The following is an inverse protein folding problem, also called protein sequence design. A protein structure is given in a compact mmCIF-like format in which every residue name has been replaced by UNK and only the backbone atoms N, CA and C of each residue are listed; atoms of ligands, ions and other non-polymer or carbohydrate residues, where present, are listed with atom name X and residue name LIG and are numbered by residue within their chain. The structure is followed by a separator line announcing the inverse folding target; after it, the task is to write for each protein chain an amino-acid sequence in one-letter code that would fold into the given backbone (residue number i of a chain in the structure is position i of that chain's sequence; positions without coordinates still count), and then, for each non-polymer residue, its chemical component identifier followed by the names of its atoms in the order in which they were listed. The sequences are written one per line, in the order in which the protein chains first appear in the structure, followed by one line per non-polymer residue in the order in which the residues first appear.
data_IF_954700785995
#
_entry.id   IF_954700785995
#
_cell.length_a   1.000
_cell.length_b   1.000
_cell.length_c   1.000
_cell.angle_alpha   90.00
_cell.angle_beta   90.00
_cell.angle_gamma   90.00
#
_symmetry.space_group_name_H-M   'P 1'
#
loop_
_entity.id
_entity.type
_entity.pdbx_description
1 polymer ?
#
# COMPACT_ATOMS: atom_id res chain seq x y z
N UNK A 1 -14.95 19.00 3.71
CA UNK A 1 -15.69 17.99 2.65
C UNK A 1 -17.32 18.82 3.52
N UNK A 2 -17.32 17.76 4.51
CA UNK A 2 -18.50 17.82 5.34
C UNK A 2 -19.51 19.54 5.62
N UNK A 3 -18.48 20.37 5.87
CA UNK A 3 -18.86 21.81 6.21
C UNK A 3 -19.30 22.56 4.57
N UNK A 4 -18.95 22.38 3.53
CA UNK A 4 -19.23 22.45 2.43
C UNK A 4 -20.27 21.67 2.03
N UNK A 5 -20.76 20.40 2.10
CA UNK A 5 -21.91 19.29 1.89
C UNK A 5 -22.87 19.33 2.74
N UNK A 6 -23.04 19.86 3.65
CA UNK A 6 -24.13 20.57 4.87
C UNK A 6 -24.73 22.25 4.73
N UNK A 7 -23.72 22.90 3.21
CA UNK A 7 -23.40 24.40 3.20
C UNK A 7 -23.31 25.41 4.75
N UNK A 8 -22.73 24.59 5.76
CA UNK A 8 -22.42 25.20 6.43
C UNK A 8 -21.11 26.35 5.91
N UNK A 9 -20.35 26.09 5.40
CA UNK A 9 -19.40 26.97 4.32
C UNK A 9 -19.44 26.74 2.84
N UNK A 10 -18.86 27.54 2.22
CA UNK A 10 -19.11 28.12 1.10
C UNK A 10 -17.69 27.55 0.22
N UNK A 11 -17.30 26.91 -0.79
CA UNK A 11 -15.93 26.46 -1.03
C UNK A 11 -15.19 27.17 -1.89
N UNK A 12 -15.66 29.10 -2.07
CA UNK A 12 -14.80 29.63 -2.36
C UNK A 12 -13.89 30.08 -1.77
N UNK A 13 -14.52 30.34 -0.17
CA UNK A 13 -13.91 31.29 0.77
C UNK A 13 -13.30 30.20 2.00
N UNK A 14 -13.75 28.99 1.87
CA UNK A 14 -13.64 27.74 3.02
C UNK A 14 -13.04 26.49 1.75
N UNK A 15 -12.14 26.32 2.29
CA UNK A 15 -10.60 24.86 1.72
C UNK A 15 -10.07 24.63 2.94
N UNK A 16 -8.93 23.76 2.98
CA UNK A 16 -8.77 22.83 3.92
C UNK A 16 -7.20 24.17 4.31
N UNK A 17 -6.74 24.95 3.92
CA UNK A 17 -5.70 25.93 3.78
C UNK A 17 -6.35 26.72 5.18
N UNK A 18 -7.57 27.32 4.57
CA UNK A 18 -8.01 28.38 5.40
C UNK A 18 -9.12 28.01 7.03
N UNK A 19 -9.29 26.01 7.14
CA UNK A 19 -9.66 25.67 7.98
C UNK A 19 -8.79 25.54 8.49
N UNK A 20 -7.48 25.08 8.56
CA UNK A 20 -6.26 24.61 8.96
C UNK A 20 -5.27 25.80 10.05
N UNK A 21 -5.77 27.56 9.07
CA UNK A 21 -5.10 28.26 9.48
C UNK A 21 -6.06 28.95 10.47
N UNK A 22 -7.56 28.68 10.71
CA UNK A 22 -8.41 29.01 11.81
C UNK A 22 -8.24 28.20 12.70
N UNK A 23 -7.80 26.79 12.56
CA UNK A 23 -7.63 25.73 13.53
C UNK A 23 -6.77 26.33 14.60
N UNK A 24 -5.56 26.41 13.67
CA UNK A 24 -4.06 27.05 14.41
C UNK A 24 -4.02 28.44 15.35
N UNK A 25 -5.18 28.91 14.59
CA UNK A 25 -5.19 30.76 15.45
C UNK A 25 -6.14 30.56 16.93
N UNK A 26 -6.94 29.57 17.13
CA UNK A 26 -7.17 28.91 18.63
C UNK A 26 -6.27 27.82 19.08
N UNK A 27 -5.20 27.97 18.65
CA UNK A 27 -4.63 26.38 18.96
C UNK A 27 -5.02 24.93 19.27
N UNK A 28 -5.84 24.81 18.29
CA UNK A 28 -6.60 23.61 18.13
C UNK A 28 -5.49 22.65 17.73
N UNK A 29 -4.31 22.82 17.51
CA UNK A 29 -3.43 21.81 17.44
C UNK A 29 -1.98 21.64 18.31
N UNK A 30 -2.04 20.46 18.69
CA UNK A 30 -0.64 20.30 19.47
C UNK A 30 0.63 20.61 19.13
N UNK A 31 1.65 20.30 19.99
CA UNK A 31 3.05 20.39 19.49
C UNK A 31 3.65 19.49 18.73
N UNK A 32 3.07 18.25 18.12
CA UNK A 32 3.21 17.63 16.94
C UNK A 32 2.27 17.55 15.96
N UNK A 33 1.26 18.49 16.01
CA UNK A 33 0.28 18.97 14.70
C UNK A 33 -0.60 18.60 14.98
N UNK A 34 -0.59 17.09 16.06
CA UNK A 34 -2.60 16.80 15.66
C UNK A 34 -3.32 17.75 16.46
N UNK A 35 -4.57 17.30 15.65
CA UNK A 35 -5.63 18.02 16.44
C UNK A 35 -6.02 18.04 18.06
N UNK A 36 -5.71 18.69 19.33
CA UNK A 36 -5.54 18.23 20.72
C UNK A 36 -7.10 18.14 21.02
N UNK A 37 -8.25 18.57 20.35
CA UNK A 37 -9.96 18.29 20.83
C UNK A 37 -10.62 18.90 19.60
N UNK A 38 -11.89 17.68 19.78
CA UNK A 38 -12.14 17.64 18.58
C UNK A 38 -13.40 18.88 18.76
N UNK A 39 -13.33 19.40 19.87
CA UNK A 39 -14.53 20.50 20.10
C UNK A 39 -13.76 21.67 19.61
N UNK A 40 -12.56 21.94 18.96
CA UNK A 40 -11.78 22.80 18.68
C UNK A 40 -12.37 22.59 17.00
N UNK A 41 -12.42 21.98 16.14
CA UNK A 41 -13.45 21.81 15.03
C UNK A 41 -15.23 22.35 15.37
N UNK A 42 -15.25 22.05 16.42
CA UNK A 42 -16.94 22.36 16.38
C UNK A 42 -16.35 24.23 17.03
N UNK A 43 -15.69 24.57 17.41
CA UNK A 43 -15.42 26.33 17.49
C UNK A 43 -14.82 26.66 16.12
N UNK A 44 -14.86 26.53 15.11
CA UNK A 44 -14.71 26.77 14.05
C UNK A 44 -15.89 26.79 13.35
N UNK A 45 -16.46 25.58 12.98
CA UNK A 45 -17.78 25.30 12.40
C UNK A 45 -18.99 24.64 13.25
N UNK A 46 -19.39 25.15 14.26
CA UNK A 46 -20.30 24.71 15.35
C UNK A 46 -21.75 24.43 14.94
N UNK A 47 -21.68 23.93 13.64
CA UNK A 47 -22.62 23.71 12.42
C UNK A 47 -22.72 21.82 12.09
N UNK A 48 -21.10 21.51 12.44
CA UNK A 48 -20.72 20.21 12.18
C UNK A 48 -20.22 19.75 13.31
N UNK A 49 -20.87 18.50 13.74
CA UNK A 49 -20.96 17.47 14.95
C UNK A 49 -20.16 16.41 14.44
N UNK A 50 -19.52 15.64 15.46
CA UNK A 50 -19.22 13.87 15.54
C UNK A 50 -20.67 13.53 16.27
N UNK A 51 -21.46 12.78 15.72
CA UNK A 51 -22.67 12.39 16.67
C UNK A 51 -22.09 11.05 17.06
N UNK A 52 -21.16 9.88 16.25
CA UNK A 52 -20.23 8.92 16.29
C UNK A 52 -18.71 8.75 16.18
N UNK A 53 -18.32 8.67 16.90
CA UNK A 53 -16.97 8.49 16.39
C UNK A 53 -16.29 6.78 16.47
N UNK A 54 -15.12 6.76 15.76
CA UNK A 54 -14.41 5.55 15.64
C UNK A 54 -15.59 4.25 15.42
N UNK A 55 -16.85 4.04 14.71
CA UNK A 55 -17.45 2.53 14.90
C UNK A 55 -17.02 2.05 14.05
N UNK A 56 -16.51 0.89 14.30
CA UNK A 56 -16.35 -0.58 13.72
C UNK A 56 -17.62 -0.86 12.61
N UNK A 57 -17.07 -1.69 11.46
CA UNK A 57 -18.66 -2.67 10.90
C UNK A 57 -18.56 -3.95 11.76
N UNK A 58 -20.25 -4.34 11.38
CA UNK A 58 -20.24 -5.41 11.65
C UNK A 58 -20.09 -6.53 10.44
N UNK A 59 -20.16 -5.86 9.05
CA UNK A 59 -19.44 -6.58 7.92
C UNK A 59 -18.19 -6.31 7.22
N UNK A 60 -17.92 -7.70 7.10
CA UNK A 60 -15.74 -7.82 6.80
C UNK A 60 -16.68 -7.30 5.08
N UNK A 61 -17.53 -7.40 4.18
CA UNK A 61 -17.22 -7.25 2.85
C UNK A 61 -17.68 -5.70 2.16
N UNK A 62 -16.46 -5.28 1.04
CA UNK A 62 -17.24 -3.95 0.79
C UNK A 62 -18.62 -3.70 0.67
N UNK A 63 -19.17 -4.53 -0.01
CA UNK A 63 -20.69 -4.04 -0.43
C UNK A 63 -21.56 -4.08 1.23
N UNK A 64 -21.00 -4.92 2.02
CA UNK A 64 -21.83 -5.13 3.91
C UNK A 64 -21.22 -3.36 4.17
N UNK A 65 -19.45 -3.52 4.04
CA UNK A 65 -19.27 -1.88 5.32
C UNK A 65 -20.13 -1.03 4.35
N UNK A 66 -20.28 -0.77 2.77
CA UNK A 66 -21.08 0.43 2.25
C UNK A 66 -22.57 0.50 2.60
N UNK A 67 -23.12 -0.91 2.88
CA UNK A 67 -24.95 -0.95 3.18
C UNK A 67 -24.88 -0.30 4.29
N UNK A 68 -24.01 -0.65 5.92
CA UNK A 68 -23.90 0.01 7.22
C UNK A 68 -23.23 1.69 6.88
N UNK A 69 -22.68 2.13 6.11
CA UNK A 69 -22.65 3.12 5.91
C UNK A 69 -23.62 4.24 4.73
N UNK A 70 -23.92 3.68 3.83
CA UNK A 70 -25.47 4.14 3.28
C UNK A 70 -26.85 4.17 4.66
N UNK A 71 -26.39 3.26 5.99
CA UNK A 71 -28.18 3.59 6.56
C UNK A 71 -27.75 5.06 6.88
N UNK A 72 -26.75 5.48 7.36
CA UNK A 72 -26.52 6.86 8.28
C UNK A 72 -26.79 7.58 6.94
N UNK A 73 -26.43 7.43 5.64
CA UNK A 73 -26.80 8.56 4.90
C UNK A 73 -28.56 8.80 5.06
N UNK A 74 -29.05 7.34 4.56
CA UNK A 74 -30.42 7.76 4.81
C UNK A 74 -31.11 8.17 6.15
N UNK A 75 -30.24 8.29 6.99
CA UNK A 75 -30.86 8.65 8.53
C UNK A 75 -30.52 10.47 8.30
N UNK A 76 -29.82 10.80 7.18
CA UNK A 76 -29.67 12.18 7.02
C UNK A 76 -27.84 12.62 7.63
N UNK A 77 -27.21 11.42 7.36
CA UNK A 77 -26.15 11.94 8.64
C UNK A 77 -24.59 11.89 6.78
N UNK A 78 -23.91 12.76 7.25
CA UNK A 78 -22.29 12.32 6.52
C UNK A 78 -21.67 11.88 7.61
N UNK A 79 -20.80 10.68 6.18
CA UNK A 79 -19.85 9.56 7.03
C UNK A 79 -18.58 9.82 6.69
N UNK A 80 -17.48 10.25 7.07
CA UNK A 80 -15.99 10.19 6.69
C UNK A 80 -15.49 8.24 7.52
N UNK A 81 -14.69 8.22 6.76
CA UNK A 81 -13.71 6.37 7.11
C UNK A 81 -12.12 6.78 6.94
N UNK A 82 -12.00 5.55 7.57
CA UNK A 82 -10.61 5.10 8.06
C UNK A 82 -9.93 4.41 7.14
N UNK A 83 -9.09 4.59 5.89
CA UNK A 83 -8.74 3.89 5.01
C UNK A 83 -7.11 3.34 5.32
N UNK A 84 -6.72 3.28 6.43
CA UNK A 84 -5.13 3.21 7.00
C UNK A 84 -4.41 4.36 7.88
N UNK A 85 -4.95 4.55 8.28
CA UNK A 85 -4.35 5.72 9.00
C UNK A 85 -4.67 7.16 8.85
N UNK A 86 -5.12 7.14 7.26
CA UNK A 86 -5.81 8.22 6.55
C UNK A 86 -7.33 8.09 6.98
N UNK A 87 -7.75 9.58 6.66
CA UNK A 87 -9.08 9.85 6.66
C UNK A 87 -10.18 10.37 5.55
N UNK A 88 -10.46 9.66 4.92
CA UNK A 88 -11.74 9.99 3.49
C UNK A 88 -13.01 10.59 3.78
N UNK A 89 -13.75 11.39 3.38
CA UNK A 89 -14.57 11.60 3.07
C UNK A 89 -15.95 10.84 1.97
N UNK A 90 -16.32 10.44 2.78
CA UNK A 90 -18.00 9.54 1.73
C UNK A 90 -18.72 10.18 0.89
N UNK A 91 -18.56 10.47 0.19
CA UNK A 91 -19.71 11.59 -0.79
C UNK A 91 -20.57 11.06 -1.29
N UNK A 92 -21.19 9.63 -1.65
CA UNK A 92 -22.05 8.99 -2.22
C UNK A 92 -21.80 7.82 -2.05
N UNK A 93 -23.05 6.80 -2.17
CA UNK A 93 -23.07 5.55 -2.13
C UNK A 93 -24.40 4.63 -2.64
N UNK A 94 -24.01 3.91 -3.71
CA UNK A 94 -24.49 3.04 -5.12
C UNK A 94 -24.34 2.05 -5.34
N UNK A 95 -25.29 1.12 -5.54
CA UNK A 95 -24.58 -0.20 -5.72
C UNK A 95 -23.59 -1.06 -5.05
N UNK A 96 -23.24 -1.01 -3.68
CA UNK A 96 -22.01 -1.64 -3.06
C UNK A 96 -20.72 -0.68 -3.57
N UNK A 97 -21.01 0.19 -4.54
CA UNK A 97 -20.00 0.87 -4.74
C UNK A 97 -19.69 2.45 -3.93
N UNK A 98 -18.48 3.08 -3.20
CA UNK A 98 -18.61 4.13 -2.49
C UNK A 98 -17.72 5.38 -3.43
N UNK A 99 -18.55 6.58 -3.91
CA UNK A 99 -17.70 7.92 -4.26
C UNK A 99 -17.23 8.65 -2.86
N UNK A 100 -16.02 8.61 -2.95
CA UNK A 100 -15.08 9.11 -1.79
C UNK A 100 -14.65 10.68 -2.31
N UNK A 101 -14.19 11.45 -1.67
CA UNK A 101 -13.54 12.77 -1.94
C UNK A 101 -12.37 12.76 -0.75
N UNK A 102 -10.87 12.85 -1.51
CA UNK A 102 -9.58 12.58 -0.76
C UNK A 102 -8.83 13.70 -0.61
N UNK A 103 -8.40 14.17 0.70
CA UNK A 103 -7.55 15.53 0.61
C UNK A 103 -5.98 15.05 -0.14
N UNK A 104 -5.52 14.12 -0.26
CA UNK A 104 -4.40 13.23 -0.98
C UNK A 104 -4.45 12.39 -2.02
N UNK A 105 -5.24 12.28 -2.63
CA UNK A 105 -5.34 11.96 -3.89
C UNK A 105 -6.80 12.29 -5.02
N UNK A 106 -6.73 12.13 -6.18
CA UNK A 106 -7.83 12.31 -7.06
C UNK A 106 -8.75 11.29 -7.26
N UNK A 107 -8.14 10.01 -6.85
CA UNK A 107 -9.51 9.11 -7.37
C UNK A 107 -10.90 8.77 -6.33
N UNK A 108 -11.63 8.80 -7.23
CA UNK A 108 -13.05 8.71 -6.46
C UNK A 108 -13.57 7.61 -6.00
N UNK A 109 -13.37 6.37 -6.80
CA UNK A 109 -13.87 5.37 -5.79
C UNK A 109 -12.69 4.86 -5.00
N UNK A 110 -13.49 4.39 -3.89
CA UNK A 110 -12.82 4.25 -2.31
C UNK A 110 -12.51 3.20 -2.57
N UNK A 111 -12.97 1.50 -3.17
CA UNK A 111 -12.62 0.45 -3.26
C UNK A 111 -11.55 0.13 -4.19
N UNK A 112 -11.43 0.87 -5.32
CA UNK A 112 -10.13 1.42 -6.19
C UNK A 112 -8.96 1.93 -5.49
N UNK A 113 -8.91 2.66 -5.07
CA UNK A 113 -8.23 3.48 -4.60
C UNK A 113 -7.82 3.30 -3.49
N UNK A 114 -8.03 2.46 -2.64
CA UNK A 114 -7.83 1.57 -1.20
C UNK A 114 -8.38 0.23 -1.46
N UNK A 115 -7.50 -0.54 -0.70
CA UNK A 115 -7.83 -2.13 -0.39
C UNK A 115 -9.22 -2.21 1.04
N UNK A 116 -8.95 -1.20 1.60
CA UNK A 116 -10.26 -1.88 2.93
C UNK A 116 -10.54 -0.45 3.39
N UNK A 117 -11.91 -0.04 4.18
CA UNK A 117 -12.41 0.21 5.54
C UNK A 117 -11.83 0.01 6.76
N UNK A 118 -11.53 0.71 7.67
CA UNK A 118 -11.43 0.24 9.04
C UNK A 118 -12.20 0.62 9.91
N UNK A 119 -12.52 1.75 10.32
CA UNK A 119 -13.33 2.20 10.79
C UNK A 119 -14.28 3.82 9.78
N UNK A 120 -15.30 3.88 10.78
CA UNK A 120 -16.13 5.40 10.12
C UNK A 120 -16.24 6.35 11.65
N UNK A 121 -16.64 7.41 10.89
CA UNK A 121 -17.60 8.19 11.59
C UNK A 121 -18.68 8.99 11.56
N UNK A 122 -19.70 9.10 12.43
CA UNK A 122 -20.89 9.84 11.71
C UNK A 122 -21.22 11.22 12.02
N UNK A 123 -21.48 12.10 11.26
CA UNK A 123 -21.50 13.87 11.04
C UNK A 123 -22.99 13.84 11.10
N UNK A 124 -22.64 15.40 11.45
CA UNK A 124 -24.03 15.73 11.58
C UNK A 124 -23.60 17.31 10.65
N UNK A 125 -24.52 18.06 9.82
CA UNK A 125 -23.56 19.24 9.11
C UNK A 125 -24.98 20.06 9.50
N UNK A 126 -24.99 21.26 9.00
CA UNK A 126 -26.09 22.48 9.07
C UNK A 126 -27.32 21.96 8.99
N UNK A 127 -27.14 21.50 7.29
CA UNK A 127 -28.56 20.47 7.00
C UNK A 127 -27.74 18.66 6.98
N UNK A 128 -28.86 18.33 6.77
CA UNK A 128 -28.92 16.51 6.64
C UNK A 128 -28.39 16.26 5.02
N UNK A 129 -27.19 15.30 5.12
CA UNK A 129 -27.05 14.79 3.92
C UNK A 129 -28.02 14.24 3.10
N UNK A 130 -27.83 14.96 1.94
CA UNK A 130 -29.24 14.41 1.06
C UNK A 130 -30.18 15.54 0.64
N UNK A 131 -30.45 16.69 1.85
CA UNK A 131 -31.50 17.56 2.01
C UNK A 131 -30.80 18.99 0.97
N UNK A 132 -29.76 18.79 -0.36
CA UNK A 132 -30.21 19.93 -0.96
C UNK A 132 -31.23 19.78 -1.52
N UNK A 133 -31.88 21.07 -1.37
CA UNK A 133 -33.05 21.81 -2.09
C UNK A 133 -32.68 21.66 -3.71
N UNK A 134 -34.08 21.11 -3.95
CA UNK A 134 -33.86 21.49 -6.00
C UNK A 134 -33.67 22.71 -5.79
N UNK A 135 -33.08 23.93 -5.78
CA UNK A 135 -33.27 25.06 -6.41
C UNK A 135 -32.64 25.33 -7.66
N UNK A 136 -33.82 25.42 -8.35
CA UNK A 136 -34.48 24.93 -10.07
C UNK A 136 -33.96 25.41 -10.70
N UNK A 137 -32.66 25.59 -11.11
CA UNK A 137 -31.86 25.69 -11.73
C UNK A 137 -32.12 24.81 -13.30
N UNK A 138 -31.87 25.60 -14.48
CA UNK A 138 -32.55 25.16 -15.58
C UNK A 138 -30.97 24.02 -16.55
N UNK A 139 -31.99 23.67 -17.24
CA UNK A 139 -30.84 22.26 -17.83
C UNK A 139 -29.61 22.25 -18.48
N UNK A 140 -28.32 22.98 -17.43
CA UNK A 140 -26.88 23.28 -18.22
C UNK A 140 -26.54 21.33 -18.67
N UNK A 141 -26.40 21.20 -19.51
CA UNK A 141 -26.04 19.93 -20.43
C UNK A 141 -24.38 20.02 -19.87
N UNK A 142 -24.30 19.11 -18.72
CA UNK A 142 -23.30 18.82 -18.24
C UNK A 142 -22.63 17.25 -18.91
N UNK A 143 -21.48 17.53 -20.00
CA UNK A 143 -21.17 16.31 -20.75
C UNK A 143 -20.25 15.37 -20.31
N UNK A 144 -20.83 14.20 -20.05
CA UNK A 144 -20.21 12.96 -19.68
C UNK A 144 -18.41 12.80 -20.53
N UNK A 145 -17.67 13.29 -20.16
CA UNK A 145 -16.47 13.22 -20.51
C UNK A 145 -15.95 11.44 -20.33
N UNK A 146 -16.40 10.77 -21.20
CA UNK A 146 -16.37 9.11 -21.17
C UNK A 146 -14.47 8.94 -21.45
N UNK A 147 -13.14 8.92 -20.98
CA UNK A 147 -11.83 9.18 -21.67
C UNK A 147 -12.11 7.52 -22.00
N UNK A 148 -12.17 7.02 -23.45
CA UNK A 148 -12.11 5.90 -23.75
C UNK A 148 -10.27 5.63 -24.17
N UNK A 149 -9.58 5.26 -23.93
CA UNK A 149 -8.06 5.43 -24.82
C UNK A 149 -8.03 4.46 -25.73
N UNK A 150 -7.66 4.74 -27.24
CA UNK A 150 -8.10 4.37 -28.24
C UNK A 150 -6.72 4.54 -28.82
N UNK A 151 -5.56 3.84 -28.87
CA UNK A 151 -4.54 3.65 -29.24
C UNK A 151 -4.50 4.18 -30.53
N UNK A 152 -3.90 5.60 -31.85
CA UNK A 152 -4.18 5.00 -32.97
C UNK A 152 -2.81 5.66 -33.55
N UNK A 153 -2.18 5.04 -33.99
CA UNK A 153 -0.51 5.09 -34.66
C UNK A 153 -1.11 5.53 -36.33
N UNK A 154 -0.68 7.02 -36.03
CA UNK A 154 -0.50 7.32 -37.44
C UNK A 154 1.29 7.80 -37.37
N UNK A 155 0.73 7.31 -38.78
CA UNK A 155 2.50 7.43 -39.46
C UNK A 155 2.56 8.37 -40.52
N UNK A 156 3.07 9.73 -40.43
CA UNK A 156 3.10 10.71 -41.56
C UNK A 156 4.36 10.72 -41.89
N UNK A 157 4.51 10.16 -43.37
CA UNK A 157 5.74 10.24 -44.15
C UNK A 157 6.11 11.58 -45.31
N UNK A 158 6.93 12.69 -44.74
CA UNK A 158 6.92 13.99 -45.36
C UNK A 158 8.27 13.75 -46.23
N UNK A 159 7.79 13.93 -47.48
CA UNK A 159 9.08 14.10 -48.85
C UNK A 159 9.03 15.38 -49.45
N UNK A 160 10.71 15.58 -49.21
CA UNK A 160 11.07 16.96 -49.47
C UNK A 160 11.80 17.02 -50.58
N UNK A 161 11.66 16.91 -51.47
CA UNK A 161 12.48 17.62 -52.78
C UNK A 161 13.27 18.81 -52.81
N UNK A 162 14.47 18.66 -52.95
CA UNK A 162 15.88 19.45 -53.49
C UNK A 162 16.91 19.91 -54.45
N UNK A 163 16.49 21.45 -54.90
CA UNK A 163 16.72 21.27 -56.06
C UNK A 163 18.17 22.09 -56.50
N UNK A 164 18.24 21.69 -57.75
CA UNK A 164 19.95 21.87 -58.22
C UNK A 164 20.58 23.22 -58.18
N UNK A 165 22.07 23.29 -57.76
CA UNK A 165 22.76 24.53 -57.21
C UNK A 165 23.77 24.73 -58.55
N UNK A 166 24.39 25.41 -59.17
CA UNK A 166 25.18 25.55 -59.85
C UNK A 166 25.93 27.15 -60.04
N UNK A 167 27.56 26.88 -60.45
CA UNK A 167 28.64 26.29 -60.99
C UNK A 167 29.63 27.03 -60.85
N UNK A 168 30.91 26.10 -60.92
CA UNK A 168 32.47 27.16 -61.45
C UNK A 168 33.10 25.34 -61.27
N UNK A 169 33.74 25.53 -62.41
CA UNK A 169 35.28 25.38 -63.02
C UNK A 169 36.44 25.55 -63.09
N UNK A 170 37.56 24.79 -62.91
CA UNK A 170 38.95 25.04 -63.08
C UNK A 170 39.25 23.81 -63.48
N UNK A 171 40.52 24.28 -64.52
CA UNK A 171 41.64 22.76 -65.09
C UNK A 171 42.64 23.92 -64.83
N UNK A 172 43.48 22.84 -64.49
CA UNK A 172 44.92 22.48 -65.24
C UNK A 172 45.49 20.94 -64.81
N UNK A 173 46.41 20.23 -65.93
CA UNK A 173 46.86 20.32 -66.47
C UNK A 173 47.20 18.40 -67.13
N UNK A 174 47.85 18.39 -68.25
CA UNK A 174 47.99 17.09 -68.72
C UNK A 174 49.26 16.50 -68.68
N UNK A 175 49.33 15.19 -68.74
CA UNK A 175 50.88 14.78 -68.79
C UNK A 175 50.50 13.21 -69.64
N UNK A 176 50.98 12.69 -70.53
CA UNK A 176 50.55 11.62 -71.53
C UNK A 176 51.26 10.19 -70.93
N UNK A 177 51.02 9.34 -71.07
CA UNK A 177 51.06 8.08 -72.45
C UNK A 177 49.78 7.47 -72.54
N UNK A 178 49.27 7.45 -73.95
CA UNK A 178 50.04 6.32 -74.91
C UNK A 178 49.60 4.84 -74.88
N UNK A 179 48.59 4.35 -75.09
CA UNK A 179 48.54 3.47 -76.19
C UNK A 179 47.04 3.23 -76.55
N UNK A 180 47.03 2.22 -77.63
CA UNK A 180 45.48 2.16 -78.61
C UNK A 180 44.32 1.68 -78.47
N UNK A 181 43.12 2.57 -79.18
CA UNK A 181 42.58 1.37 -80.18
C UNK A 181 41.27 1.09 -79.17
N UNK A 182 39.97 0.64 -80.40
CA UNK A 182 38.47 0.80 -80.43
C UNK A 182 37.42 1.21 -79.38
N UNK A 183 36.70 1.22 -80.19
CA UNK A 183 35.35 1.85 -79.37
C UNK A 183 34.41 0.89 -79.47
N UNK A 184 34.09 0.97 -78.25
CA UNK A 184 32.42 0.75 -78.24
C UNK A 184 31.52 1.49 -77.49
N UNK A 185 29.70 1.24 -77.61
CA UNK A 185 28.77 1.98 -77.14
C UNK A 185 28.23 1.80 -75.34
N UNK A 186 28.02 2.47 -74.89
CA UNK A 186 26.48 2.49 -74.28
C UNK A 186 26.14 2.57 -73.04
N UNK A 187 25.69 2.76 -71.89
CA UNK A 187 24.92 2.39 -70.99
C UNK A 187 25.21 1.19 -69.74
N UNK A 188 26.10 2.58 -68.72
CA UNK A 188 26.44 2.66 -67.40
C UNK A 188 24.87 2.80 -66.42
N UNK A 189 24.78 2.12 -65.56
CA UNK A 189 23.87 2.11 -64.50
C UNK A 189 24.15 3.18 -63.61
N UNK A 190 23.22 3.62 -63.05
CA UNK A 190 23.10 4.46 -61.54
C UNK A 190 22.82 3.30 -60.60
N UNK A 191 23.21 3.38 -59.52
CA UNK A 191 22.73 2.92 -58.29
C UNK A 191 22.61 3.64 -57.46
N UNK A 192 21.55 4.43 -56.76
CA UNK A 192 21.53 4.93 -55.70
C UNK A 192 21.33 4.59 -54.19
N UNK A 193 22.40 4.47 -53.40
CA UNK A 193 22.23 4.68 -52.06
C UNK A 193 21.13 4.74 -51.00
N UNK A 194 20.49 4.62 -50.62
CA UNK A 194 19.71 5.68 -49.66
C UNK A 194 20.02 5.33 -48.06
N UNK A 195 20.46 6.24 -47.68
CA UNK A 195 20.57 6.57 -45.96
C UNK A 195 19.36 7.05 -45.41
N UNK A 196 19.05 6.37 -44.44
CA UNK A 196 18.05 6.98 -43.71
C UNK A 196 19.01 7.41 -42.67
N UNK A 197 18.89 8.45 -41.90
CA UNK A 197 18.70 9.21 -40.42
C UNK A 197 17.59 9.67 -39.62
N UNK A 198 17.53 8.66 -38.64
CA UNK A 198 16.50 8.98 -37.45
C UNK A 198 16.92 9.88 -36.56
N UNK A 199 16.53 11.03 -36.60
CA UNK A 199 16.26 12.03 -35.31
C UNK A 199 15.27 11.94 -34.54
N UNK A 200 15.54 11.88 -32.97
CA UNK A 200 14.94 11.49 -31.78
C UNK A 200 15.28 13.16 -30.89
N UNK A 201 13.91 13.92 -31.22
CA UNK A 201 14.06 14.92 -30.25
C UNK A 201 13.37 14.86 -29.43
N UNK A 202 14.41 15.40 -27.91
CA UNK A 202 14.24 14.67 -26.42
C UNK A 202 13.42 16.03 -26.22
N UNK A 203 12.33 16.35 -25.66
CA UNK A 203 11.69 17.54 -24.78
C UNK A 203 11.58 17.09 -23.42
N UNK A 204 12.86 18.21 -22.92
CA UNK A 204 13.39 17.97 -21.29
C UNK A 204 11.99 18.81 -20.94
N UNK A 205 11.27 18.55 -19.84
CA UNK A 205 10.62 19.37 -18.45
C UNK A 205 11.24 19.23 -17.73
N UNK A 206 11.23 20.53 -16.57
CA UNK A 206 11.94 20.83 -15.78
C UNK A 206 11.10 20.64 -14.81
N UNK A 207 10.62 19.61 -14.01
CA UNK A 207 10.04 19.69 -12.86
C UNK A 207 10.88 19.94 -12.02
N UNK A 208 10.90 20.74 -10.93
CA UNK A 208 11.59 21.15 -9.53
C UNK A 208 11.21 19.98 -8.47
N UNK A 209 11.48 18.73 -8.43
CA UNK A 209 10.99 18.02 -7.52
C UNK A 209 11.54 18.58 -5.82
N UNK A 210 10.43 19.17 -4.97
CA UNK A 210 10.98 19.65 -4.08
C UNK A 210 10.84 18.65 -2.53
N UNK A 211 12.36 17.97 -2.83
CA UNK A 211 12.74 16.86 -1.36
C UNK A 211 12.50 17.42 -0.15
N UNK A 212 11.01 17.12 0.44
CA UNK A 212 10.96 17.21 1.68
C UNK A 212 11.54 15.97 2.67
N UNK A 213 12.70 15.90 2.94
CA UNK A 213 12.79 14.54 4.04
C UNK A 213 12.00 14.78 5.15
N UNK A 214 11.34 13.81 5.78
CA UNK A 214 10.69 13.47 6.43
C UNK A 214 11.17 12.79 7.80
N UNK A 215 11.69 13.48 8.66
CA UNK A 215 12.24 13.20 9.58
C UNK A 215 10.93 12.07 10.62
N UNK A 216 10.94 11.46 11.28
CA UNK A 216 10.15 10.23 11.60
C UNK A 216 10.50 10.80 13.05
N UNK A 217 9.63 10.90 14.00
CA UNK A 217 9.50 10.79 15.23
C UNK A 217 8.35 10.74 16.03
N UNK A 218 8.03 9.42 16.47
CA UNK A 218 6.89 8.32 17.21
C UNK A 218 6.59 8.74 18.60
N UNK A 219 5.32 9.03 19.19
CA UNK A 219 4.74 8.81 20.92
C UNK A 219 3.60 8.87 20.52
N UNK A 220 2.91 7.90 21.89
CA UNK A 220 2.20 6.56 21.06
C UNK A 220 1.03 6.61 21.46
N UNK A 221 1.11 5.84 20.06
CA UNK A 221 -0.65 5.26 20.21
C UNK A 221 -0.37 3.86 21.10
N UNK A 222 -1.40 3.37 21.93
CA UNK A 222 -1.15 1.86 22.54
C UNK A 222 -0.85 1.11 21.70
N UNK A 223 -0.11 1.03 20.85
CA UNK A 223 -0.18 -0.11 19.68
C UNK A 223 0.11 -1.54 20.17
N UNK A 224 -1.09 -2.77 19.36
CA UNK A 224 -0.33 -3.84 19.53
C UNK A 224 0.83 -4.25 18.99
N UNK A 225 1.71 -4.67 19.91
CA UNK A 225 3.25 -5.23 19.37
C UNK A 225 3.21 -5.62 18.34
N UNK A 226 3.94 -5.50 17.33
CA UNK A 226 4.58 -6.63 16.63
C UNK A 226 5.64 -7.61 16.87
N UNK A 227 5.70 -8.51 16.48
CA UNK A 227 6.76 -9.60 16.94
C UNK A 227 5.83 -10.96 16.94
N UNK A 228 6.48 -12.00 17.93
CA UNK A 228 6.25 -12.93 17.98
C UNK A 228 4.84 -13.24 18.83
N UNK A 229 3.53 -14.16 18.38
CA UNK A 229 2.51 -14.52 18.95
C UNK A 229 2.21 -15.93 19.23
N UNK A 230 1.98 -16.76 19.87
CA UNK A 230 1.70 -18.09 20.32
C UNK A 230 0.05 -18.06 19.55
N UNK A 231 -0.49 -19.22 19.12
CA UNK A 231 -1.96 -19.59 19.21
C UNK A 231 -2.13 -20.16 20.33
N UNK A 232 -3.45 -19.55 20.88
CA UNK A 232 -4.02 -19.66 22.47
C UNK A 232 -5.46 -20.14 22.40
N UNK A 233 -6.07 -20.62 21.22
CA UNK A 233 -7.20 -21.48 20.93
C UNK A 233 -6.92 -22.85 21.36
N UNK A 234 -7.91 -23.45 21.51
CA UNK A 234 -7.67 -24.93 21.65
C UNK A 234 -7.89 -25.52 20.72
N UNK A 235 -8.84 -25.01 19.81
CA UNK A 235 -8.91 -25.52 18.69
C UNK A 235 -8.26 -25.44 17.13
N UNK A 236 -7.30 -24.41 17.46
CA UNK A 236 -5.85 -23.66 16.59
C UNK A 236 -6.80 -22.39 15.89
N UNK A 237 -6.19 -22.51 14.73
CA UNK A 237 -6.93 -21.49 13.98
C UNK A 237 -6.11 -21.66 12.42
N UNK A 238 -7.07 -21.57 11.37
CA UNK A 238 -6.86 -21.42 9.77
C UNK A 238 -6.20 -19.89 9.96
N UNK A 239 -5.24 -20.02 8.72
CA UNK A 239 -4.80 -18.98 8.46
C UNK A 239 -5.31 -18.71 6.88
N UNK A 240 -5.22 -16.82 6.08
CA UNK A 240 -5.90 -17.09 5.78
C UNK A 240 -5.27 -16.11 4.67
N UNK A 241 -5.49 -16.06 3.00
CA UNK A 241 -4.92 -15.45 1.78
C UNK A 241 -5.03 -14.06 2.43
N UNK A 242 -6.24 -13.55 2.99
CA UNK A 242 -7.19 -12.13 2.46
C UNK A 242 -8.18 -12.30 4.10
N UNK A 243 -8.12 -11.08 4.90
CA UNK A 243 -8.54 -11.03 6.49
C UNK A 243 -10.04 -10.96 6.36
N UNK A 244 -10.39 -12.14 5.88
CA UNK A 244 -11.79 -12.60 5.79
C UNK A 244 -11.86 -14.33 6.55
N UNK A 245 -12.67 -14.61 6.87
CA UNK A 245 -12.66 -16.08 7.68
C UNK A 245 -13.26 -16.88 6.98
N UNK A 246 -13.77 -16.63 5.75
CA UNK A 246 -14.66 -17.09 4.78
C UNK A 246 -13.46 -16.87 3.34
N UNK A 247 -12.06 -16.54 3.37
CA UNK A 247 -11.62 -16.68 2.54
C UNK A 247 -10.19 -17.82 2.17
N UNK A 248 -9.81 -17.47 1.29
CA UNK A 248 -8.98 -19.44 1.20
C UNK A 248 -7.88 -19.06 2.13
N UNK A 249 -8.40 -20.39 3.06
CA UNK A 249 -7.03 -21.21 4.06
C UNK A 249 -6.14 -21.46 2.88
N UNK A 250 -4.58 -21.37 3.47
CA UNK A 250 -3.40 -21.19 2.89
C UNK A 250 -2.76 -22.59 3.70
N UNK A 251 -2.50 -22.17 5.26
CA UNK A 251 -2.29 -23.17 6.43
C UNK A 251 -3.16 -23.08 7.68
N UNK A 252 -2.82 -23.75 8.31
CA UNK A 252 -3.55 -23.87 9.76
C UNK A 252 -2.58 -23.82 11.35
N UNK A 253 -3.01 -22.97 12.04
CA UNK A 253 -2.20 -23.04 13.46
C UNK A 253 -2.38 -24.03 14.48
N UNK A 254 -2.09 -25.06 14.99
CA UNK A 254 -2.67 -26.21 16.13
C UNK A 254 -2.50 -24.99 17.57
N UNK A 255 -2.67 -25.56 18.87
CA UNK A 255 -2.41 -25.12 20.03
C UNK A 255 -0.92 -24.77 19.95
N UNK A 256 -0.67 -23.70 20.54
CA UNK A 256 0.73 -23.39 21.15
C UNK A 256 1.73 -23.29 20.04
N UNK A 257 0.89 -23.33 18.51
CA UNK A 257 2.04 -22.63 16.73
C UNK A 257 2.36 -21.31 17.35
N UNK A 258 3.53 -21.24 17.01
CA UNK A 258 3.90 -19.72 17.36
C UNK A 258 4.32 -19.18 15.56
N UNK A 259 3.79 -17.81 15.45
CA UNK A 259 3.97 -16.96 14.28
C UNK A 259 4.43 -15.56 14.44
N UNK A 260 5.20 -14.96 13.79
CA UNK A 260 5.95 -13.48 13.72
C UNK A 260 4.91 -12.60 13.09
N UNK A 261 4.12 -11.78 13.44
CA UNK A 261 3.59 -10.96 13.21
C UNK A 261 4.23 -9.73 12.82
N UNK A 262 4.04 -9.04 11.35
CA UNK A 262 4.62 -7.86 10.86
C UNK A 262 3.87 -7.00 10.60
N UNK A 263 2.77 -7.24 11.16
CA UNK A 263 1.36 -6.16 11.38
C UNK A 263 0.23 -6.43 12.16
N UNK A 264 -0.14 -5.69 12.41
CA UNK A 264 -1.76 -5.67 12.96
C UNK A 264 -2.71 -4.76 12.24
N UNK A 265 -3.58 -4.72 11.82
CA UNK A 265 -5.01 -4.30 10.96
C UNK A 265 -6.06 -4.74 11.67
N UNK A 266 -7.03 -4.23 12.14
CA UNK A 266 -8.03 -4.61 12.81
C UNK A 266 -8.91 -5.76 13.38
N UNK A 267 -7.84 -5.91 14.18
CA UNK A 267 -8.19 -7.84 14.38
C UNK A 267 -7.79 -8.94 14.04
N UNK A 268 -7.29 -8.68 12.73
CA UNK A 268 -6.02 -9.47 12.14
C UNK A 268 -4.63 -8.91 12.22
N UNK A 269 -4.06 -9.95 12.36
CA UNK A 269 -2.78 -9.93 12.77
C UNK A 269 -1.74 -10.81 10.91
N UNK A 270 -1.05 -9.99 10.23
CA UNK A 270 -0.45 -10.15 9.55
C UNK A 270 0.85 -10.60 9.11
N UNK A 271 1.19 -11.76 9.18
CA UNK A 271 1.96 -12.59 9.09
C UNK A 271 2.55 -13.55 7.51
N UNK A 272 4.24 -13.68 7.45
CA UNK A 272 4.85 -14.20 6.01
C UNK A 272 4.67 -15.64 6.07
N UNK A 273 3.96 -16.48 5.49
CA UNK A 273 3.75 -17.64 5.63
C UNK A 273 4.34 -18.34 3.77
N UNK A 274 5.55 -19.39 3.65
CA UNK A 274 6.06 -19.65 2.37
C UNK A 274 6.34 -18.74 1.78
N UNK A 275 6.66 -17.43 1.99
CA UNK A 275 7.19 -16.20 1.40
C UNK A 275 5.46 -15.50 1.04
N UNK A 276 4.51 -15.63 1.36
CA UNK A 276 3.15 -14.98 1.14
C UNK A 276 2.45 -14.24 2.20
N UNK A 277 2.54 -13.22 1.77
CA UNK A 277 1.59 -12.51 3.01
C UNK A 277 0.16 -12.81 3.40
N UNK A 278 -0.36 -13.23 4.57
CA UNK A 278 -1.53 -13.56 5.11
C UNK A 278 -2.02 -13.25 6.86
N UNK A 279 -3.05 -13.81 6.77
CA UNK A 279 -3.56 -13.23 7.86
C UNK A 279 -4.19 -14.16 8.65
N UNK A 280 -4.02 -13.91 10.09
CA UNK A 280 -4.46 -14.73 11.42
C UNK A 280 -5.47 -13.56 12.62
N UNK A 281 -6.95 -14.24 12.47
CA UNK A 281 -7.35 -13.29 13.58
C UNK A 281 -6.95 -13.29 14.63
N UNK A 282 -6.26 -12.15 15.62
CA UNK A 282 -5.79 -11.30 16.64
C UNK A 282 -6.52 -12.31 17.66
N UNK A 283 -7.64 -12.48 18.01
CA UNK A 283 -8.71 -13.19 19.07
C UNK A 283 -7.95 -14.41 19.60
N UNK A 284 -7.54 -15.21 18.40
CA UNK A 284 -6.54 -16.46 18.26
C UNK A 284 -5.18 -16.52 18.63
N UNK A 285 -4.60 -15.25 18.69
CA UNK A 285 -3.55 -15.42 19.29
C UNK A 285 -2.94 -14.54 20.53
N UNK A 286 -2.11 -14.79 20.93
CA UNK A 286 -1.59 -14.03 22.49
C UNK A 286 -0.10 -13.80 22.49
N UNK A 287 0.35 -12.21 22.48
CA UNK A 287 1.22 -12.00 22.29
C UNK A 287 2.61 -12.76 23.33
N UNK A 288 3.82 -12.73 22.85
CA UNK A 288 4.63 -14.30 23.37
C UNK A 288 5.95 -12.81 24.71
N UNK A 289 5.54 -11.93 24.26
CA UNK A 289 6.35 -10.76 24.88
C UNK A 289 7.66 -10.79 24.12
N UNK A 290 8.52 -9.39 24.57
CA UNK A 290 9.90 -9.29 24.07
C UNK A 290 10.93 -10.95 23.95
N UNK A 291 11.63 -11.01 23.20
CA UNK A 291 12.60 -12.05 23.53
C UNK A 291 13.56 -11.98 24.36
N UNK A 292 13.94 -13.53 25.34
CA UNK A 292 15.02 -13.01 25.97
C UNK A 292 16.16 -13.53 25.98
N UNK A 293 17.27 -13.74 26.64
CA UNK A 293 18.71 -13.92 26.28
C UNK A 293 18.52 -15.31 27.00
N UNK A 294 18.57 -16.30 26.24
CA UNK A 294 18.45 -17.91 27.23
C UNK A 294 19.99 -18.18 27.12
N UNK A 295 19.78 -18.95 27.95
CA UNK A 295 21.48 -20.09 28.16
C UNK A 295 21.33 -20.51 26.75
N UNK A 296 22.82 -21.11 26.31
CA UNK A 296 22.99 -22.34 25.35
C UNK A 296 22.28 -23.62 25.94
N UNK A 297 21.63 -24.20 25.03
CA UNK A 297 20.91 -25.32 25.59
C UNK A 297 19.76 -25.21 26.67
N UNK A 298 19.33 -24.44 27.05
CA UNK A 298 18.47 -23.66 28.34
C UNK A 298 16.89 -23.01 27.37
N UNK A 299 16.41 -24.13 26.58
CA UNK A 299 15.04 -23.74 25.38
C UNK A 299 14.12 -23.48 26.68
N UNK A 300 14.01 -24.47 27.48
CA UNK A 300 12.55 -23.87 28.50
C UNK A 300 12.93 -22.79 29.37
N UNK A 301 14.03 -21.96 29.33
CA UNK A 301 14.43 -20.36 29.99
C UNK A 301 14.33 -20.51 31.96
N UNK A 302 14.37 -21.96 31.80
CA UNK A 302 14.76 -22.21 34.06
C UNK A 302 15.55 -21.75 34.44
N UNK A 303 16.71 -21.76 33.73
CA UNK A 303 18.68 -21.58 33.75
C UNK A 303 19.28 -22.95 33.81
N UNK A 304 18.90 -23.88 33.64
CA UNK A 304 19.44 -25.18 33.51
C UNK A 304 18.95 -26.08 32.33
N UNK A 305 20.19 -26.32 30.99
CA UNK A 305 20.24 -27.21 30.12
C UNK A 305 19.96 -28.51 30.56
N UNK A 306 18.72 -28.85 30.75
CA UNK A 306 18.58 -30.69 30.97
C UNK A 306 17.78 -30.99 29.62
N UNK A 307 17.28 -32.85 30.71
CA UNK A 307 16.67 -33.12 29.24
C UNK A 307 15.42 -33.20 29.08
N UNK A 308 14.32 -31.83 30.06
CA UNK A 308 13.41 -31.22 29.33
C UNK A 308 13.49 -30.60 27.80
N UNK A 309 14.56 -29.94 27.86
CA UNK A 309 15.07 -29.26 26.53
C UNK A 309 15.48 -29.91 25.39
N UNK A 310 16.30 -31.14 26.14
CA UNK A 310 16.50 -32.21 24.50
C UNK A 310 15.17 -32.66 24.27
N UNK A 311 14.02 -32.62 24.86
CA UNK A 311 13.01 -32.79 24.87
C UNK A 311 11.97 -31.89 23.96
N UNK A 312 12.33 -30.78 24.26
CA UNK A 312 11.97 -29.67 23.03
C UNK A 312 12.95 -30.00 21.93
N UNK A 313 13.79 -29.53 22.04
CA UNK A 313 14.88 -30.16 20.63
C UNK A 313 14.16 -30.92 19.73
N UNK A 314 14.08 -31.95 20.52
CA UNK A 314 14.12 -33.49 19.75
C UNK A 314 12.10 -33.61 19.00
N UNK A 315 11.40 -32.65 19.56
CA UNK A 315 10.43 -32.21 19.30
C UNK A 315 10.54 -31.32 18.08
N UNK A 316 11.18 -29.97 17.92
CA UNK A 316 11.05 -29.14 17.07
C UNK A 316 11.36 -29.45 15.72
N UNK A 317 12.70 -30.59 15.87
CA UNK A 317 13.13 -30.95 14.83
C UNK A 317 12.60 -32.23 13.62
N UNK A 318 11.46 -32.51 14.66
CA UNK A 318 10.61 -33.69 14.37
C UNK A 318 9.31 -33.00 13.79
N UNK A 319 8.52 -31.61 13.99
CA UNK A 319 7.87 -31.09 13.24
C UNK A 319 8.27 -29.78 12.89
N UNK A 320 9.21 -29.93 12.03
CA UNK A 320 10.22 -29.03 11.12
C UNK A 320 9.34 -29.02 9.90
N UNK A 321 9.39 -30.36 9.33
CA UNK A 321 9.21 -30.70 8.04
C UNK A 321 8.16 -31.04 7.72
N UNK A 322 7.16 -31.10 9.03
CA UNK A 322 5.47 -31.07 8.98
C UNK A 322 4.74 -29.89 8.70
N UNK A 323 5.59 -28.65 8.90
CA UNK A 323 5.05 -27.12 8.78
C UNK A 323 5.02 -26.46 7.38
N UNK A 324 4.77 -25.37 7.18
CA UNK A 324 4.74 -24.22 6.70
C UNK A 324 6.21 -23.11 6.64
N UNK A 325 6.69 -22.51 6.22
CA UNK A 325 8.00 -21.34 6.29
C UNK A 325 7.00 -20.29 7.40
N UNK A 326 7.68 -19.74 8.32
CA UNK A 326 6.76 -18.86 9.23
C UNK A 326 5.82 -19.49 10.05
N UNK A 327 5.56 -20.76 10.71
CA UNK A 327 5.25 -21.50 11.59
C UNK A 327 6.03 -22.20 12.35
N UNK A 328 6.01 -21.88 13.46
CA UNK A 328 7.12 -22.78 14.44
C UNK A 328 6.30 -23.19 16.35
N UNK A 329 7.05 -24.03 16.41
CA UNK A 329 6.81 -24.70 17.80
C UNK A 329 7.71 -24.50 18.48
N UNK A 330 8.57 -23.34 18.53
CA UNK A 330 9.87 -22.66 19.66
C UNK A 330 9.51 -21.30 18.83
N UNK A 331 10.38 -20.45 19.90
CA UNK A 331 10.66 -19.00 19.49
C UNK A 331 11.95 -18.85 19.43
N UNK A 332 11.62 -17.74 18.50
CA UNK A 332 13.74 -17.25 17.82
C UNK A 332 14.68 -17.43 19.30
N UNK A 333 14.16 -17.02 20.49
CA UNK A 333 15.16 -16.98 21.70
C UNK A 333 15.41 -18.32 21.81
N UNK A 334 14.27 -19.44 21.65
CA UNK A 334 14.17 -20.38 21.80
C UNK A 334 15.32 -21.33 21.32
N UNK A 335 14.50 -21.19 19.62
CA UNK A 335 15.64 -21.62 18.53
C UNK A 335 16.89 -21.27 18.44
N UNK A 336 17.56 -19.86 18.85
CA UNK A 336 18.94 -19.69 19.47
C UNK A 336 19.21 -20.16 20.27
N UNK A 337 18.56 -20.38 21.64
CA UNK A 337 19.45 -21.38 22.66
C UNK A 337 19.19 -22.75 21.84
N UNK A 338 18.93 -23.31 21.15
CA UNK A 338 18.78 -24.86 20.71
C UNK A 338 19.91 -24.87 19.53
N UNK A 339 20.63 -24.02 18.55
CA UNK A 339 21.40 -23.64 17.84
C UNK A 339 23.09 -23.77 18.96
N UNK A 340 23.02 -24.94 19.57
CA UNK A 340 24.24 -25.36 20.58
C UNK A 340 26.08 -25.24 19.80
N UNK A 341 25.80 -25.44 18.24
CA UNK A 341 26.98 -25.24 17.51
C UNK A 341 27.23 -24.03 17.00
N UNK A 342 26.22 -23.40 16.71
CA UNK A 342 26.18 -21.99 16.15
C UNK A 342 26.82 -22.44 14.39
N UNK A 343 26.00 -23.44 14.03
CA UNK A 343 26.20 -23.12 12.14
C UNK A 343 24.55 -22.25 11.76
N UNK A 344 23.94 -22.31 12.64
CA UNK A 344 22.62 -22.06 12.09
C UNK A 344 21.08 -22.34 11.76
N UNK A 345 21.41 -23.62 11.60
CA UNK A 345 20.85 -24.56 11.37
C UNK A 345 20.23 -25.90 12.23
N UNK A 346 19.18 -25.44 13.03
CA UNK A 346 18.98 -26.68 14.33
C UNK A 346 18.63 -28.14 13.85
N UNK A 347 19.65 -29.11 13.59
CA UNK A 347 19.51 -30.14 13.15
C UNK A 347 20.25 -31.54 14.57
N UNK A 348 20.47 -33.31 13.94
CA UNK A 348 20.72 -33.70 14.32
C UNK A 348 21.97 -33.66 15.30
N UNK A 349 22.91 -32.13 14.71
CA UNK A 349 24.46 -31.95 14.89
C UNK A 349 24.01 -31.34 16.56
N UNK A 350 22.86 -30.59 16.56
CA UNK A 350 22.98 -29.83 18.10
C UNK A 350 22.51 -30.81 19.10
N UNK A 351 21.15 -31.91 18.65
CA UNK A 351 21.24 -32.96 19.57
C UNK A 351 22.44 -33.63 19.62
N UNK A 352 23.87 -34.16 19.29
CA UNK A 352 24.46 -34.43 19.62
C UNK A 352 25.35 -33.52 20.73
N UNK A 353 25.27 -32.42 20.20
CA UNK A 353 26.12 -31.72 21.17
C UNK A 353 25.46 -31.32 22.65
N UNK A 354 23.79 -31.35 22.90
CA UNK A 354 23.33 -31.14 23.49
C UNK A 354 23.55 -32.56 24.60
N UNK A 355 23.73 -33.52 23.86
CA UNK A 355 23.96 -34.97 24.69
C UNK A 355 25.59 -34.82 25.16
N UNK A 356 26.58 -34.20 24.69
CA UNK A 356 27.72 -33.62 25.10
C UNK A 356 27.65 -33.11 26.44
N UNK A 357 27.05 -31.98 26.55
CA UNK A 357 26.80 -30.92 27.40
C UNK A 357 26.12 -31.73 29.14
N UNK A 358 24.99 -32.38 28.85
CA UNK A 358 24.16 -33.24 29.96
C UNK A 358 24.84 -34.21 30.60
N UNK A 359 25.42 -34.67 29.72
CA UNK A 359 26.02 -36.34 30.20
C UNK A 359 27.67 -36.40 30.85
N UNK A 360 28.06 -35.43 31.13
CA UNK A 360 29.73 -34.84 32.04
C UNK A 360 28.77 -34.88 33.48
#
# INVERSE_FOLDING_TARGET
MVAAASGARNTEDFNPGVFAQQLNSIGAFGWDGSLMYWASVNAVIPEVKIETANLSFNSYSHEGKAAEMKEWQNKGYYVICNVGGHWVYVDSISDGNITMADPAKTDTDLFSAYYDVYAYQVLSGKNPYGSAEEENAAPETTTTTTTTTTTTTTTTTTTAASTAAQTTTTKPLALKSAFAESADTETAVTSTTTTSTTTTTTTTVTETAATTSVSETTLPVTSIPVGEYYCSDSEGSDIYLEPDVSGKVIAELRKGDIVNVTRVLCGWCGVNIDGSDAWIPLEKLTYAGEGVELGSGDINGDGIADDVDLALLNNYIKNYNERPEGISTLRRCEIEAADINCDGDINDSDVLMYLMLICE
#
